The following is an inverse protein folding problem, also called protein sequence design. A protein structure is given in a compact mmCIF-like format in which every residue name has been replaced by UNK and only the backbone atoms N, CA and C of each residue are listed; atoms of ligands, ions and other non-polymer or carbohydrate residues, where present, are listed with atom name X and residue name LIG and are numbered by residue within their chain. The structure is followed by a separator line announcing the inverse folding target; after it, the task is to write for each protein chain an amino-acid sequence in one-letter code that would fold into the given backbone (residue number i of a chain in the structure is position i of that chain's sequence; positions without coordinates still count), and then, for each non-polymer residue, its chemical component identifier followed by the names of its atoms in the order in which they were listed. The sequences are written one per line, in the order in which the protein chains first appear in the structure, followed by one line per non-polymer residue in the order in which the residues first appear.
data_IF_464379734336
#
_entry.id   IF_464379734336
#
_cell.length_a   1.000
_cell.length_b   1.000
_cell.length_c   1.000
_cell.angle_alpha   90.00
_cell.angle_beta   90.00
_cell.angle_gamma   90.00
#
_symmetry.space_group_name_H-M   'P 1'
#
loop_
_entity.id
_entity.type
_entity.pdbx_description
1 polymer ?
#
# COMPACT_ATOMS: atom_id res chain seq x y z
N UNK A 1 -17.11 -41.28 27.11
CA UNK A 1 -15.79 -41.54 26.10
C UNK A 1 -15.72 -40.30 25.69
N UNK A 2 -14.83 -39.32 25.50
CA UNK A 2 -14.62 -38.10 24.94
C UNK A 2 -14.06 -38.17 23.13
N UNK A 3 -15.09 -37.11 22.45
CA UNK A 3 -14.84 -38.07 21.27
C UNK A 3 -13.77 -36.96 20.13
N UNK A 4 -13.16 -38.02 19.40
CA UNK A 4 -12.21 -37.42 18.79
C UNK A 4 -12.02 -36.42 17.95
N UNK A 5 -13.20 -36.42 17.24
CA UNK A 5 -13.77 -35.63 16.32
C UNK A 5 -14.30 -33.96 16.95
N UNK A 6 -14.16 -33.57 18.08
CA UNK A 6 -14.44 -32.66 18.63
C UNK A 6 -12.86 -32.06 18.37
N UNK A 7 -11.87 -32.75 18.58
CA UNK A 7 -10.72 -32.38 18.26
C UNK A 7 -9.89 -31.00 17.25
N UNK A 8 -10.60 -32.02 15.95
CA UNK A 8 -9.96 -31.83 14.50
C UNK A 8 -10.72 -30.31 14.23
N UNK A 9 -11.88 -29.86 14.95
CA UNK A 9 -12.63 -28.29 14.62
C UNK A 9 -12.24 -27.48 15.48
N UNK A 10 -10.35 -27.01 16.21
CA UNK A 10 -9.87 -26.97 16.39
C UNK A 10 -9.42 -25.99 15.43
N UNK A 11 -10.52 -24.26 14.88
CA UNK A 11 -9.79 -23.30 14.57
C UNK A 11 -8.43 -23.15 15.22
N UNK A 12 -7.11 -23.01 14.79
CA UNK A 12 -5.88 -22.58 14.87
C UNK A 12 -6.03 -21.17 14.25
N UNK A 13 -6.27 -20.48 15.02
CA UNK A 13 -6.11 -19.24 14.25
C UNK A 13 -4.53 -18.85 13.81
N UNK A 14 -4.18 -18.04 12.56
CA UNK A 14 -2.89 -18.24 12.24
C UNK A 14 -2.34 -17.15 13.01
N UNK A 15 -0.88 -17.55 13.32
CA UNK A 15 -0.16 -16.58 14.22
C UNK A 15 -0.43 -15.29 14.07
N UNK A 16 0.16 -14.77 14.80
CA UNK A 16 -0.67 -13.00 14.86
C UNK A 16 0.56 -12.53 13.69
N UNK A 17 1.73 -12.95 14.07
CA UNK A 17 2.86 -12.55 13.09
C UNK A 17 2.68 -12.56 11.20
N UNK A 18 2.11 -13.83 11.57
CA UNK A 18 2.13 -13.74 9.93
C UNK A 18 0.66 -13.34 9.18
N UNK A 19 0.06 -12.84 10.00
CA UNK A 19 -1.72 -11.98 10.15
C UNK A 19 -0.91 -10.64 9.83
N UNK A 20 -0.29 -10.40 10.82
CA UNK A 20 0.40 -8.61 10.40
C UNK A 20 1.28 -8.27 9.58
N UNK A 21 1.84 -9.55 9.16
CA UNK A 21 2.79 -9.47 7.74
C UNK A 21 2.18 -9.00 6.41
N UNK A 22 1.28 -10.57 6.62
CA UNK A 22 0.45 -10.08 5.44
C UNK A 22 -0.78 -9.36 5.25
N UNK A 23 -1.30 -8.67 6.44
CA UNK A 23 -2.09 -7.42 5.98
C UNK A 23 -1.22 -6.28 5.98
N UNK A 24 0.11 -5.89 6.08
CA UNK A 24 0.95 -4.59 6.09
C UNK A 24 1.03 -4.92 4.54
N UNK A 25 1.46 -6.27 3.87
CA UNK A 25 2.04 -6.32 2.39
C UNK A 25 1.39 -6.02 1.64
N UNK A 26 -0.28 -6.30 1.66
CA UNK A 26 -1.72 -6.12 1.06
C UNK A 26 -1.76 -4.51 1.23
N UNK A 27 -1.42 -3.69 2.45
CA UNK A 27 -1.69 -2.53 2.75
C UNK A 27 -0.44 -1.57 2.03
N UNK A 28 0.71 -2.07 1.78
CA UNK A 28 1.52 -1.55 0.84
C UNK A 28 1.44 -1.52 -0.56
N UNK A 29 0.62 -2.47 -1.39
CA UNK A 29 0.10 -2.72 -2.51
C UNK A 29 -1.01 -1.82 -2.40
N UNK A 30 -2.10 -1.90 -2.02
CA UNK A 30 -3.02 -0.54 -1.79
C UNK A 30 -2.73 0.61 -2.16
N UNK A 31 -1.62 0.86 -1.32
CA UNK A 31 -0.77 2.51 -0.90
C UNK A 31 -0.57 2.59 -2.66
N UNK A 32 0.20 1.75 -3.36
CA UNK A 32 1.17 2.35 -4.31
C UNK A 32 0.33 2.29 -5.27
N UNK A 33 -1.09 1.56 -5.57
CA UNK A 33 -2.32 1.41 -6.18
C UNK A 33 -2.75 2.98 -6.50
N UNK A 34 -3.05 2.94 -4.89
CA UNK A 34 -4.02 4.49 -5.13
C UNK A 34 -2.97 5.34 -5.63
N UNK A 35 -1.67 5.84 -4.95
CA UNK A 35 -0.92 6.71 -5.41
C UNK A 35 -0.81 6.90 -6.78
N UNK A 36 -0.37 5.53 -7.65
CA UNK A 36 -0.08 5.82 -9.08
C UNK A 36 -1.56 5.92 -9.73
N UNK A 37 -2.47 5.55 -9.23
CA UNK A 37 -4.02 5.85 -9.58
C UNK A 37 -4.07 7.95 -9.51
N UNK A 38 -3.41 8.20 -7.98
CA UNK A 38 -3.65 9.59 -8.25
C UNK A 38 -2.49 10.50 -9.10
N UNK A 39 -1.38 9.78 -9.30
CA UNK A 39 -0.46 10.99 -10.12
C UNK A 39 -0.42 10.19 -11.72
N UNK A 40 -0.29 9.01 -11.98
CA UNK A 40 -0.50 8.57 -12.93
C UNK A 40 -1.85 9.00 -14.05
N UNK A 41 -3.44 8.65 -13.17
CA UNK A 41 -4.45 9.04 -14.27
C UNK A 41 -4.87 10.12 -13.48
N UNK A 42 -5.43 10.71 -12.47
CA UNK A 42 -6.18 12.00 -12.29
C UNK A 42 -4.86 12.88 -12.39
N UNK A 43 -4.39 13.14 -11.67
CA UNK A 43 -2.76 14.61 -12.18
C UNK A 43 -1.98 14.23 -12.67
N UNK A 44 -1.90 13.69 -14.30
CA UNK A 44 -0.62 13.47 -14.47
C UNK A 44 0.36 14.80 -14.96
N UNK A 45 -0.45 15.81 -15.02
CA UNK A 45 0.76 16.84 -15.19
C UNK A 45 0.94 17.68 -14.29
N UNK A 46 0.09 17.52 -13.05
CA UNK A 46 0.81 18.34 -11.59
C UNK A 46 1.95 17.97 -11.35
N UNK A 47 2.48 16.68 -11.58
CA UNK A 47 3.71 16.27 -11.18
C UNK A 47 4.76 16.62 -11.65
N UNK A 48 4.50 17.22 -13.52
CA UNK A 48 5.17 17.79 -14.44
C UNK A 48 5.18 19.34 -14.09
N UNK A 49 3.85 19.98 -13.61
CA UNK A 49 3.99 21.29 -13.32
C UNK A 49 4.85 21.96 -12.10
N UNK A 50 4.20 20.91 -10.93
CA UNK A 50 5.51 21.01 -9.93
C UNK A 50 7.12 20.98 -9.97
N UNK A 51 7.47 20.04 -10.65
CA UNK A 51 9.19 19.99 -11.06
C UNK A 51 9.33 21.03 -12.12
N UNK A 52 8.89 21.55 -13.56
CA UNK A 52 8.90 22.54 -14.37
C UNK A 52 8.59 24.26 -13.53
N UNK A 53 7.81 24.40 -12.59
CA UNK A 53 7.83 25.56 -11.52
C UNK A 53 8.87 25.58 -11.06
N UNK A 54 9.43 24.83 -10.41
CA UNK A 54 10.99 24.81 -9.81
C UNK A 54 12.01 24.84 -10.46
N UNK A 55 12.25 24.08 -12.02
CA UNK A 55 13.28 24.31 -12.69
C UNK A 55 13.20 26.23 -13.27
N UNK A 56 12.34 26.55 -13.27
CA UNK A 56 11.62 28.02 -13.94
C UNK A 56 11.92 28.87 -13.03
N UNK A 57 12.30 28.72 -11.56
CA UNK A 57 12.62 29.61 -10.61
C UNK A 57 13.78 29.31 -10.70
N UNK A 58 14.54 28.41 -11.10
CA UNK A 58 15.79 28.35 -10.95
C UNK A 58 16.67 29.15 -11.70
N UNK A 59 15.97 29.22 -12.80
CA UNK A 59 16.44 29.97 -14.27
C UNK A 59 16.74 31.86 -14.38
N UNK A 60 15.59 32.05 -13.48
CA UNK A 60 15.60 33.69 -13.18
C UNK A 60 16.10 34.27 -12.01
N UNK A 61 16.92 33.33 -11.59
CA UNK A 61 18.38 34.05 -10.50
C UNK A 61 19.47 34.03 -10.80
N UNK A 62 19.75 33.81 -12.04
CA UNK A 62 21.00 33.64 -12.28
C UNK A 62 21.38 35.07 -13.40
#
# INVERSE_FOLDING_TARGET
MSNPFKKILHHHEVPEVLKDKVLNDINMIRLTIDVADLFLVKYPNTVGDIITSNTLKKEKNN
#
